data_IF_354724540903
#
_entry.id   IF_354724540903
#
_cell.length_a   1.000
_cell.length_b   1.000
_cell.length_c   1.000
_cell.angle_alpha   90.00
_cell.angle_beta   90.00
_cell.angle_gamma   90.00
#
_symmetry.space_group_name_H-M   'P 1'
#
loop_
_entity.id
_entity.type
_entity.pdbx_description
1 polymer ?
#
# COMPACT_ATOMS: atom_id res chain seq x y z
N UNK A 1 -4.61 0.63 19.08
CA UNK A 1 -4.16 -0.07 18.61
C UNK A 1 -4.12 -1.60 20.09
N UNK A 2 -4.88 -2.22 19.87
CA UNK A 2 -5.39 -3.49 21.08
C UNK A 2 -4.24 -3.86 20.98
N UNK A 3 -3.80 -4.94 22.47
CA UNK A 3 -2.99 -5.74 23.04
C UNK A 3 -2.74 -7.03 21.55
N UNK A 4 -3.67 -7.42 20.82
CA UNK A 4 -3.76 -8.61 20.20
C UNK A 4 -2.71 -8.61 19.05
N UNK A 5 -2.28 -7.15 18.27
CA UNK A 5 -1.47 -7.03 17.21
C UNK A 5 0.34 -7.29 17.75
N UNK A 6 0.37 -7.76 18.57
CA UNK A 6 1.65 -8.22 19.68
C UNK A 6 2.36 -9.63 19.09
N UNK A 7 1.13 -10.53 18.63
CA UNK A 7 1.30 -11.90 18.91
C UNK A 7 1.49 -12.28 17.15
N UNK A 8 0.69 -11.34 16.31
CA UNK A 8 0.15 -11.86 14.61
C UNK A 8 1.78 -12.29 14.32
N UNK A 9 3.04 -11.38 14.67
CA UNK A 9 4.25 -11.92 14.04
C UNK A 9 4.55 -13.74 14.23
N UNK A 10 4.02 -13.88 15.50
CA UNK A 10 4.48 -15.22 15.70
C UNK A 10 3.33 -16.43 14.06
N UNK A 11 2.81 -15.80 13.33
CA UNK A 11 2.23 -16.57 12.59
C UNK A 11 3.03 -16.92 10.83
N UNK A 12 3.97 -16.05 11.31
CA UNK A 12 4.86 -15.86 10.41
C UNK A 12 6.19 -16.49 10.84
N UNK A 13 7.36 -17.10 9.54
CA UNK A 13 8.58 -17.87 9.35
C UNK A 13 9.37 -16.21 9.78
N UNK A 14 9.28 -15.66 10.48
CA UNK A 14 10.49 -14.46 10.88
C UNK A 14 11.04 -14.33 12.34
N UNK A 15 12.38 -14.51 12.70
CA UNK A 15 12.80 -14.47 13.50
C UNK A 15 13.08 -13.45 14.03
N UNK A 16 12.18 -12.55 14.73
CA UNK A 16 11.87 -11.67 15.17
C UNK A 16 13.29 -11.14 16.43
N UNK A 17 13.64 -9.79 16.25
CA UNK A 17 14.97 -9.14 17.26
C UNK A 17 14.72 -7.88 17.97
N UNK A 18 13.69 -7.10 17.23
CA UNK A 18 13.31 -6.13 17.91
C UNK A 18 11.82 -5.66 17.18
N UNK A 19 10.64 -4.80 18.48
CA UNK A 19 9.75 -4.29 17.46
C UNK A 19 9.12 -3.08 17.62
N UNK A 20 8.58 -1.64 17.12
CA UNK A 20 8.87 -0.78 17.52
C UNK A 20 7.37 -0.11 16.67
N UNK A 21 6.72 0.80 17.04
CA UNK A 21 5.58 1.35 16.75
C UNK A 21 5.74 2.64 15.75
N UNK A 22 4.85 2.75 14.42
CA UNK A 22 5.43 3.76 13.64
C UNK A 22 4.01 3.89 13.00
N UNK A 23 3.69 5.13 12.86
CA UNK A 23 2.26 6.25 12.61
C UNK A 23 1.09 4.69 11.96
N UNK A 24 0.30 3.79 12.93
CA UNK A 24 -0.41 3.17 12.42
C UNK A 24 -0.14 1.95 12.30
N UNK A 25 1.21 1.44 12.39
CA UNK A 25 1.82 0.34 11.58
C UNK A 25 3.12 -0.22 13.07
N UNK A 26 3.15 -1.42 12.85
CA UNK A 26 4.27 -2.27 13.50
C UNK A 26 5.41 -2.46 12.92
N UNK A 27 6.91 -1.55 13.04
CA UNK A 27 8.15 -2.46 12.14
C UNK A 27 8.93 -3.34 13.12
N UNK A 28 9.13 -4.48 12.58
CA UNK A 28 9.29 -5.64 13.25
C UNK A 28 10.95 -6.03 12.51
N UNK A 29 11.84 -5.25 13.23
CA UNK A 29 13.28 -6.00 12.56
C UNK A 29 13.80 -7.26 12.88
N UNK A 30 14.17 -8.24 11.90
CA UNK A 30 14.83 -9.48 11.87
C UNK A 30 16.02 -10.12 11.77
N UNK A 31 16.06 -11.23 11.29
CA UNK A 31 17.76 -11.72 10.76
C UNK A 31 17.68 -11.53 9.36
N UNK A 32 16.52 -11.43 8.65
CA UNK A 32 16.56 -11.18 7.65
C UNK A 32 16.06 -9.87 7.04
N UNK A 33 15.80 -8.92 7.88
CA UNK A 33 15.52 -7.53 7.24
C UNK A 33 14.25 -6.91 8.18
N UNK A 34 13.89 -5.85 7.68
CA UNK A 34 12.52 -5.06 8.24
C UNK A 34 11.37 -5.55 7.63
N UNK A 35 10.87 -5.71 8.69
CA UNK A 35 9.37 -5.68 7.90
C UNK A 35 8.06 -5.05 8.55
N UNK A 36 6.89 -4.65 7.47
CA UNK A 36 5.86 -3.45 8.48
C UNK A 36 4.74 -4.77 9.01
N UNK A 37 4.28 -4.85 9.94
CA UNK A 37 3.04 -5.34 10.21
C UNK A 37 1.61 -4.05 10.40
N UNK A 38 0.69 -4.09 9.33
CA UNK A 38 -0.28 -2.96 9.26
C UNK A 38 -1.51 -3.92 9.38
N UNK A 39 -2.66 -3.19 10.43
CA UNK A 39 -3.82 -3.71 10.30
C UNK A 39 -4.72 -3.56 8.70
N UNK A 40 -5.55 -4.56 8.19
CA UNK A 40 -5.69 -4.56 6.90
C UNK A 40 -7.80 -4.41 6.99
N UNK A 41 -7.67 -3.63 6.53
CA UNK A 41 -9.55 -3.49 6.12
C UNK A 41 -9.84 -3.70 4.86
N UNK A 42 -9.16 -4.50 3.85
CA UNK A 42 -9.15 -4.70 2.81
C UNK A 42 -9.81 -6.14 2.51
N UNK A 43 -10.36 -6.89 0.93
CA UNK A 43 -10.74 -7.63 0.48
C UNK A 43 -9.34 -8.50 0.48
N UNK A 44 -9.38 -9.38 1.43
CA UNK A 44 -7.87 -10.39 1.45
C UNK A 44 -7.94 -11.28 -0.08
N UNK A 45 -8.86 -11.49 -0.76
CA UNK A 45 -9.04 -12.51 -1.93
C UNK A 45 -8.08 -11.71 -3.19
N UNK A 46 -8.00 -10.11 -2.90
CA UNK A 46 -7.31 -9.31 -3.95
C UNK A 46 -6.02 -9.26 -3.54
N UNK A 47 -5.48 -9.77 -2.43
CA UNK A 47 -3.82 -9.78 -1.99
C UNK A 47 -2.95 -10.84 -3.01
N UNK A 48 -3.03 -11.72 -3.38
CA UNK A 48 -2.41 -12.61 -4.31
C UNK A 48 -2.29 -12.12 -5.36
N UNK A 49 -3.00 -11.25 -6.34
CA UNK A 49 -2.83 -10.71 -7.33
C UNK A 49 -2.44 -9.48 -7.09
N UNK A 50 -2.53 -8.84 -6.29
CA UNK A 50 -1.42 -7.49 -5.85
C UNK A 50 0.09 -7.99 -6.20
N UNK A 51 0.29 -8.94 -4.79
CA UNK A 51 0.87 -9.30 -4.76
C UNK A 51 2.17 -9.90 -5.93
N UNK A 52 1.20 -10.48 -6.90
CA UNK A 52 1.77 -11.22 -8.09
C UNK A 52 2.53 -9.83 -8.86
N UNK A 53 1.24 -8.71 -9.24
CA UNK A 53 1.73 -7.48 -10.37
C UNK A 53 2.61 -6.81 -9.20
N UNK A 54 3.02 -6.88 -7.92
CA UNK A 54 4.64 -6.41 -7.38
C UNK A 54 5.40 -7.01 -7.55
N UNK A 55 5.42 -8.40 -7.83
CA UNK A 55 6.50 -9.28 -8.59
C UNK A 55 6.83 -8.99 -9.73
N UNK A 56 6.26 -8.89 -10.49
CA UNK A 56 6.29 -8.37 -11.85
C UNK A 56 7.05 -6.60 -12.16
N UNK A 57 6.34 -6.11 -11.16
CA UNK A 57 6.80 -4.68 -11.13
C UNK A 57 8.83 -4.85 -10.74
N UNK A 58 8.29 -5.99 -9.65
CA UNK A 58 10.06 -5.85 -9.39
C UNK A 58 11.44 -6.53 -10.52
N UNK A 59 10.36 -7.38 -11.62
CA UNK A 59 11.54 -8.26 -12.21
C UNK A 59 11.48 -7.41 -13.30
N UNK A 60 10.44 -6.19 -13.90
CA UNK A 60 10.95 -4.87 -14.61
C UNK A 60 11.92 -3.76 -14.08
N UNK A 61 12.58 -4.10 -13.24
CA UNK A 61 13.90 -3.11 -12.32
C UNK A 61 13.16 -2.20 -11.62
N UNK A 62 12.27 -2.08 -10.89
CA UNK A 62 11.64 -1.49 -9.90
C UNK A 62 11.46 -2.26 -8.77
N UNK A 63 12.55 -2.40 -7.98
CA UNK A 63 12.68 -3.02 -6.81
C UNK A 63 12.00 -2.18 -5.36
N UNK A 64 11.50 -1.06 -5.79
CA UNK A 64 10.95 -0.40 -4.17
C UNK A 64 9.52 -0.53 -4.00
N UNK A 65 9.34 -1.77 -3.77
CA UNK A 65 7.79 -2.41 -3.42
C UNK A 65 7.76 -2.61 -1.94
N UNK A 66 6.60 -2.51 -1.30
CA UNK A 66 6.32 -3.86 -0.31
C UNK A 66 6.08 -5.04 -0.86
N UNK A 67 6.71 -5.80 -0.25
CA UNK A 67 5.78 -7.05 -0.99
C UNK A 67 5.14 -7.91 -0.02
N UNK A 68 4.24 -8.18 0.10
CA UNK A 68 3.51 -9.36 0.84
C UNK A 68 4.10 -10.44 1.46
N UNK A 69 4.27 -10.87 2.50
CA UNK A 69 4.41 -12.28 3.48
C UNK A 69 3.96 -12.66 3.76
N UNK A 70 3.99 -14.19 3.47
CA UNK A 70 2.78 -15.45 3.76
C UNK A 70 3.00 -15.52 4.68
N UNK A 71 1.92 -15.78 5.81
CA UNK A 71 1.85 -16.54 6.87
C UNK A 71 2.42 -18.10 6.91
N UNK A 72 2.32 -18.91 8.16
CA UNK A 72 2.28 -20.53 8.01
C UNK A 72 1.48 -21.15 7.43
N UNK A 73 0.50 -20.26 7.21
CA UNK A 73 -0.90 -21.51 6.43
C UNK A 73 -0.77 -20.94 4.99
N UNK A 74 0.24 -19.98 4.58
CA UNK A 74 0.66 -19.62 3.19
C UNK A 74 -0.44 -18.54 2.79
N UNK A 75 -0.85 -17.89 3.61
CA UNK A 75 -2.35 -16.81 3.26
C UNK A 75 -1.46 -15.55 3.57
N UNK A 76 -1.57 -14.61 2.67
CA UNK A 76 -1.09 -13.22 2.93
C UNK A 76 -1.81 -12.35 4.34
N UNK A 77 -2.95 -13.00 4.75
CA UNK A 77 -3.56 -12.04 6.10
C UNK A 77 -3.53 -13.07 6.67
N UNK A 78 -3.12 -12.79 7.89
CA UNK A 78 -3.74 -13.48 9.31
C UNK A 78 -4.98 -12.55 10.11
N UNK A 79 -5.88 -13.15 10.58
CA UNK A 79 -7.00 -12.95 10.85
C UNK A 79 -6.73 -13.11 12.05
N UNK A 80 -6.93 -12.67 13.15
CA UNK A 80 -7.18 -12.99 14.60
C UNK A 80 -9.01 -12.72 15.55
N UNK A 81 -8.72 -13.43 16.72
CA UNK A 81 -10.07 -14.70 16.95
C UNK A 81 -11.32 -12.92 17.06
N UNK A 82 -10.59 -12.02 17.52
CA UNK A 82 -11.46 -10.90 17.36
C UNK A 82 -12.00 -9.85 16.24
N UNK A 83 -11.59 -10.56 14.44
CA UNK A 83 -11.94 -10.98 13.61
C UNK A 83 -10.89 -9.34 12.68
N UNK A 84 -10.12 -9.06 13.64
CA UNK A 84 -8.92 -8.15 13.32
C UNK A 84 -8.20 -9.20 11.90
N UNK A 85 -8.22 -8.14 11.22
CA UNK A 85 -7.34 -8.60 10.08
C UNK A 85 -5.96 -7.84 10.02
N UNK A 86 -4.71 -8.58 9.25
CA UNK A 86 -3.23 -8.30 9.37
C UNK A 86 -2.45 -8.74 8.42
N UNK A 87 -1.63 -7.60 8.07
CA UNK A 87 -0.65 -8.23 6.59
C UNK A 87 0.78 -7.86 7.39
N UNK A 88 1.47 -8.80 6.75
CA UNK A 88 3.24 -8.18 6.81
C UNK A 88 3.65 -8.03 5.82
N UNK A 89 4.18 -6.75 5.45
CA UNK A 89 5.66 -6.58 4.02
C UNK A 89 6.77 -6.86 4.38
N UNK A 90 7.87 -6.54 3.38
CA UNK A 90 8.82 -5.94 3.12
C UNK A 90 8.60 -4.72 3.69
N UNK A 91 9.60 -3.84 4.38
CA UNK A 91 9.63 -1.94 4.46
C UNK A 91 10.48 -2.05 2.99
N UNK A 92 10.33 -0.69 3.02
CA UNK A 92 11.46 0.00 1.89
C UNK A 92 11.34 0.76 3.00
N UNK A 93 12.39 1.52 3.27
CA UNK A 93 13.20 2.69 3.77
C UNK A 93 13.19 3.63 2.68
N UNK A 94 12.50 5.06 3.19
CA UNK A 94 12.40 5.98 2.41
C UNK A 94 12.01 7.21 3.09
N UNK A 95 11.98 8.30 2.15
CA UNK A 95 11.75 9.96 3.02
C UNK A 95 10.75 10.23 2.38
N UNK A 96 9.30 10.53 3.10
CA UNK A 96 8.14 11.53 2.67
C UNK A 96 8.69 12.83 1.39
N UNK A 97 8.00 12.81 0.56
CA UNK A 97 8.72 14.02 -0.52
C UNK A 97 7.80 15.30 0.46
N UNK A 98 8.59 16.36 0.40
CA UNK A 98 8.99 17.51 1.05
C UNK A 98 8.39 18.25 -0.10
N UNK A 99 7.07 18.70 -0.43
CA UNK A 99 6.43 19.82 -1.58
C UNK A 99 7.09 20.58 -1.70
N UNK A 100 7.44 21.48 -0.28
CA UNK A 100 8.07 23.17 -0.35
C UNK A 100 9.70 22.93 -0.90
N UNK A 101 10.44 21.60 -0.91
CA UNK A 101 11.71 21.11 -1.75
C UNK A 101 11.34 20.70 -3.43
N UNK A 102 11.65 21.48 -4.26
CA UNK A 102 12.21 21.36 -5.50
C UNK A 102 12.28 20.27 -5.89
N UNK A 103 13.62 19.97 -4.99
CA UNK A 103 14.74 18.43 -5.55
C UNK A 103 13.91 17.55 -5.27
N UNK A 104 13.27 17.61 -3.95
CA UNK A 104 12.46 16.34 -3.72
C UNK A 104 11.24 15.79 -4.49
N UNK A 105 10.57 17.09 -5.15
CA UNK A 105 9.67 17.43 -6.26
C UNK A 105 10.12 16.51 -7.29
N UNK A 106 11.37 16.87 -7.74
CA UNK A 106 11.88 16.45 -8.85
C UNK A 106 12.04 14.89 -8.83
N UNK A 107 13.22 14.31 -7.81
CA UNK A 107 13.37 12.88 -7.20
C UNK A 107 11.76 12.03 -7.34
N UNK A 108 11.13 12.91 -7.13
CA UNK A 108 9.46 11.93 -6.39
C UNK A 108 8.97 12.09 -8.14
N UNK A 109 9.08 12.57 -9.08
CA UNK A 109 8.39 12.77 -10.46
C UNK A 109 9.74 11.67 -11.10
N UNK A 110 10.71 11.28 -10.65
CA UNK A 110 11.89 10.71 -10.95
C UNK A 110 11.38 9.10 -11.07
N UNK A 111 10.90 8.80 -9.68
CA UNK A 111 10.43 7.82 -9.30
C UNK A 111 9.22 7.30 -9.48
N UNK A 112 8.67 7.93 -9.92
CA UNK A 112 7.44 7.87 -10.17
C UNK A 112 7.02 7.36 -11.38
N UNK A 113 7.93 7.89 -12.16
CA UNK A 113 8.07 7.80 -13.75
C UNK A 113 8.97 6.35 -13.77
N UNK A 114 10.02 6.11 -13.13
CA UNK A 114 10.37 4.43 -13.14
C UNK A 114 9.69 3.36 -12.98
N UNK A 115 8.48 3.79 -11.90
CA UNK A 115 7.59 2.71 -11.40
C UNK A 115 6.58 2.67 -12.45
N UNK A 116 6.60 3.84 -12.90
CA UNK A 116 4.90 3.57 -14.09
C UNK A 116 5.88 2.81 -15.58
N UNK A 117 6.47 2.83 -15.94
CA UNK A 117 7.48 1.95 -16.49
C UNK A 117 7.95 0.94 -16.53
N UNK A 118 7.92 0.79 -15.05
CA UNK A 118 7.90 -1.06 -14.88
C UNK A 118 6.33 -1.46 -14.75
N UNK A 119 5.26 -0.91 -14.35
CA UNK A 119 4.28 -1.14 -14.52
C UNK A 119 3.63 -1.25 -16.05
N UNK A 120 4.27 -0.41 -16.97
CA UNK A 120 3.58 -0.46 -18.23
C UNK A 120 4.77 -1.77 -18.94
N UNK A 121 5.58 -2.01 -18.50
CA UNK A 121 6.16 -3.32 -18.90
C UNK A 121 5.82 -4.84 -18.64
N UNK A 122 4.80 -4.68 -17.63
CA UNK A 122 3.72 -5.86 -17.30
C UNK A 122 3.40 -6.40 -18.60
N UNK A 123 3.24 -8.13 -18.80
CA UNK A 123 2.84 -8.44 -19.77
C UNK A 123 0.84 -8.08 -19.75
N UNK A 124 0.71 -8.28 -21.00
CA UNK A 124 -0.96 -7.38 -21.30
C UNK A 124 -1.42 -8.42 -20.34
N UNK A 125 -1.88 -9.92 -21.17
CA UNK A 125 -2.54 -11.13 -20.45
C UNK A 125 -2.66 -11.00 -18.52
N UNK A 126 -1.42 -10.59 -18.27
CA UNK A 126 -1.39 -10.73 -16.58
C UNK A 126 -2.28 -9.19 -15.87
N UNK A 127 -2.29 -8.08 -16.63
CA UNK A 127 -2.60 -6.68 -16.31
C UNK A 127 -4.39 -7.39 -16.62
N UNK A 128 -5.17 -8.04 -17.53
CA UNK A 128 -6.25 -8.35 -17.71
C UNK A 128 -6.88 -8.97 -16.73
N UNK A 129 -6.05 -10.38 -16.47
CA UNK A 129 -6.54 -11.06 -15.42
C UNK A 129 -6.45 -10.40 -13.58
N UNK A 130 -5.85 -9.64 -13.75
CA UNK A 130 -5.59 -8.67 -12.77
C UNK A 130 -6.56 -7.70 -12.44
N UNK A 131 -7.15 -7.13 -13.74
CA UNK A 131 -8.68 -5.97 -13.74
C UNK A 131 -9.56 -6.91 -13.15
N UNK A 132 -10.07 -8.10 -14.16
CA UNK A 132 -11.30 -8.96 -13.22
C UNK A 132 -11.00 -8.75 -11.93
N UNK A 133 -10.10 -9.95 -11.42
CA UNK A 133 -9.86 -10.22 -9.94
C UNK A 133 -9.97 -8.73 -9.22
N UNK A 134 -9.44 -7.67 -9.25
CA UNK A 134 -9.36 -6.86 -8.37
C UNK A 134 -10.58 -6.08 -8.45
N UNK A 135 -11.40 -5.87 -9.78
CA UNK A 135 -12.54 -5.31 -10.04
C UNK A 135 -11.83 -3.84 -9.91
N UNK A 136 -11.26 -3.48 -10.54
CA UNK A 136 -10.67 -2.14 -10.70
C UNK A 136 -11.90 -1.27 -11.88
N UNK A 137 -12.13 0.10 -11.18
CA UNK A 137 -12.75 1.16 -11.77
C UNK A 137 -12.98 1.54 -12.99
N UNK A 138 -13.34 2.19 -13.91
CA UNK A 138 -12.88 2.20 -15.07
C UNK A 138 -12.53 3.67 -14.59
N UNK A 139 -11.41 4.53 -15.78
CA UNK A 139 -10.94 5.51 -15.86
C UNK A 139 -12.09 6.97 -15.19
N UNK A 140 -12.72 6.15 -16.18
CA UNK A 140 -13.81 7.22 -16.34
C UNK A 140 -14.42 7.35 -15.24
N UNK A 141 -15.50 6.25 -14.72
CA UNK A 141 -15.44 5.95 -13.24
C UNK A 141 -14.59 6.65 -11.96
N UNK A 142 -13.38 6.71 -12.16
CA UNK A 142 -12.57 7.25 -10.98
C UNK A 142 -12.68 9.10 -11.23
N UNK A 143 -12.42 9.26 -12.71
CA UNK A 143 -12.46 11.18 -12.83
C UNK A 143 -13.54 11.64 -12.74
N UNK A 144 -14.69 10.70 -12.66
CA UNK A 144 -15.87 11.94 -12.49
C UNK A 144 -16.01 11.68 -11.02
N UNK A 145 -15.98 10.76 -10.09
CA UNK A 145 -15.87 10.58 -8.49
C UNK A 145 -15.11 11.93 -8.27
N UNK A 146 -13.64 11.78 -8.70
CA UNK A 146 -12.89 13.23 -8.58
C UNK A 146 -13.40 14.62 -8.67
N UNK A 147 -14.18 14.54 -10.12
CA UNK A 147 -14.50 15.96 -10.24
C UNK A 147 -16.47 16.27 -8.99
N UNK A 148 -16.86 14.66 -8.84
CA UNK A 148 -17.85 15.01 -7.98
C UNK A 148 -17.27 15.82 -6.70
N UNK A 149 -16.05 15.34 -6.08
CA UNK A 149 -15.35 15.77 -4.88
C UNK A 149 -15.29 17.00 -5.23
N UNK A 150 -13.99 17.35 -6.27
CA UNK A 150 -13.76 18.50 -6.23
C UNK A 150 -15.16 20.05 -6.06
N UNK A 151 -15.88 19.81 -6.84
CA UNK A 151 -17.47 20.64 -6.82
C UNK A 151 -17.79 20.59 -5.12
N UNK A 152 -17.85 19.75 -4.47
CA UNK A 152 -18.76 19.90 -3.22
C UNK A 152 -17.43 20.94 -2.25
N UNK A 153 -15.98 20.43 -2.73
CA UNK A 153 -15.37 20.96 -2.09
C UNK A 153 -14.91 22.57 -2.38
N UNK A 154 -15.12 23.19 -3.45
CA UNK A 154 -15.34 24.05 -3.84
C UNK A 154 -16.73 24.75 -3.66
N UNK A 155 -17.46 24.17 -3.59
CA UNK A 155 -18.81 24.57 -2.75
C UNK A 155 -18.64 25.30 -1.31
N UNK A 156 -17.81 24.25 -0.61
CA UNK A 156 -17.72 24.09 0.82
C UNK A 156 -17.06 25.59 1.21
N UNK A 157 -15.74 25.78 0.47
CA UNK A 157 -14.99 26.87 0.21
C UNK A 157 -15.67 28.34 -0.16
N UNK A 158 -16.72 27.97 -1.03
CA UNK A 158 -17.60 29.33 -1.45
C UNK A 158 -18.40 29.87 0.00
N UNK A 159 -18.86 28.73 0.51
CA UNK A 159 -19.92 28.77 1.69
C UNK A 159 -19.13 29.41 3.24
N UNK A 160 -17.33 29.06 3.23
CA UNK A 160 -16.98 29.31 4.14
C UNK A 160 -16.11 30.86 3.99
N UNK A 161 -16.06 31.34 2.72
CA UNK A 161 -15.69 32.46 2.46
C UNK A 161 -16.76 33.34 2.58
N UNK A 162 -17.87 33.53 2.36
CA UNK A 162 -18.91 33.80 2.33
C UNK A 162 -18.93 34.79 4.06
N UNK A 163 -18.95 33.45 5.06
CA UNK A 163 -19.23 34.08 6.52
C UNK A 163 -18.58 35.08 7.41
N UNK A 164 -17.17 35.33 6.20
CA UNK A 164 -15.98 35.83 7.07
C UNK A 164 -16.17 37.62 6.48
N UNK A 165 -17.51 37.57 5.89
CA UNK A 165 -17.74 39.25 5.21
C UNK A 165 -18.81 39.38 6.33
#
# INVERSE_FOLDING_TARGET
>A
MKRAATNVHQQYDLEELRTWKVRGAILCETTTGIYILKEYNGRSEKLPIQNILLEEVCKNGFEQVEMLIRNKEGLFVTTEPDGSKYVIKTYVEGQECDVSNMDYCKKTMEFLGKYHNAVRSIPKEKLENAEISLQVASMEEEFEKHNRELKKVRRFLREKGQKND
#
